data_IF_076420301525
#
_entry.id   IF_076420301525
#
_cell.length_a   1.000
_cell.length_b   1.000
_cell.length_c   1.000
_cell.angle_alpha   90.00
_cell.angle_beta   90.00
_cell.angle_gamma   90.00
#
_symmetry.space_group_name_H-M   'P 1'
#
loop_
_entity.id
_entity.type
_entity.pdbx_description
1 polymer ?
#
# COMPACT_ATOMS: atom_id res chain seq x y z
N UNK A 1 22.85 13.66 29.34
CA UNK A 1 22.21 12.52 29.90
C UNK A 1 21.87 11.70 29.03
N UNK A 2 20.47 11.86 28.30
CA UNK A 2 19.83 10.76 27.18
C UNK A 2 20.21 10.28 26.27
N UNK A 3 21.38 11.22 25.75
CA UNK A 3 22.43 10.80 24.71
C UNK A 3 23.58 9.39 25.15
N UNK A 4 24.18 9.69 26.49
CA UNK A 4 25.07 8.88 27.06
C UNK A 4 24.35 7.92 27.51
N UNK A 5 22.96 7.49 28.39
CA UNK A 5 22.28 6.58 28.58
C UNK A 5 21.81 5.79 27.12
N UNK A 6 21.75 6.38 25.71
CA UNK A 6 21.43 5.85 24.57
C UNK A 6 22.51 5.50 24.01
N UNK A 7 24.34 5.84 24.35
CA UNK A 7 25.55 5.04 24.01
C UNK A 7 25.42 4.13 24.56
N UNK A 8 25.44 3.75 26.32
CA UNK A 8 25.34 3.06 26.71
C UNK A 8 24.64 1.56 26.67
N UNK A 9 23.64 1.87 26.33
CA UNK A 9 22.55 0.98 26.19
C UNK A 9 23.21 0.31 24.48
N UNK A 10 23.70 0.91 23.88
CA UNK A 10 24.22 0.45 22.27
C UNK A 10 25.36 0.25 22.44
N UNK A 11 26.09 0.00 23.50
CA UNK A 11 27.23 -1.06 23.44
C UNK A 11 26.72 -1.75 24.15
N UNK A 12 26.11 -2.04 25.48
CA UNK A 12 25.63 -2.98 25.36
C UNK A 12 24.73 -4.36 24.68
N UNK A 13 23.89 -3.43 23.67
CA UNK A 13 23.26 -4.67 22.70
C UNK A 13 24.10 -4.83 21.49
N UNK A 14 25.58 -5.46 21.31
CA UNK A 14 26.36 -5.58 20.41
C UNK A 14 26.56 -7.24 20.85
N UNK A 15 25.52 -7.83 21.68
CA UNK A 15 25.24 -9.52 21.53
C UNK A 15 24.04 -9.49 21.76
N UNK A 16 22.99 -9.11 21.97
CA UNK A 16 21.54 -9.44 21.47
C UNK A 16 20.83 -8.51 20.11
N UNK A 17 21.02 -9.58 19.27
CA UNK A 17 20.44 -9.33 17.72
C UNK A 17 19.07 -8.91 18.06
N UNK A 18 18.05 -9.54 18.44
CA UNK A 18 16.59 -9.06 18.69
C UNK A 18 16.57 -7.44 19.51
N UNK A 19 16.79 -7.04 20.08
CA UNK A 19 16.72 -6.22 20.98
C UNK A 19 17.16 -5.02 19.77
N UNK A 20 18.27 -5.29 19.29
CA UNK A 20 18.76 -4.01 18.49
C UNK A 20 18.39 -3.81 17.04
N UNK A 21 17.38 -5.03 16.67
CA UNK A 21 16.93 -4.20 15.68
C UNK A 21 15.41 -3.70 15.85
N UNK A 22 14.85 -4.03 16.85
CA UNK A 22 13.22 -3.01 17.16
C UNK A 22 13.39 -1.24 17.28
N UNK A 23 15.03 -1.64 18.07
CA UNK A 23 15.05 -0.05 18.12
C UNK A 23 15.37 0.40 16.96
N UNK A 24 15.99 0.01 16.33
CA UNK A 24 16.43 0.75 14.93
C UNK A 24 15.24 0.94 14.06
N UNK A 25 14.43 -0.11 13.56
CA UNK A 25 13.41 0.21 13.12
C UNK A 25 11.90 0.79 13.62
N UNK A 26 12.32 0.80 15.03
CA UNK A 26 11.27 2.00 15.66
C UNK A 26 11.19 3.44 15.39
N UNK A 27 12.32 4.32 14.99
CA UNK A 27 11.53 5.49 14.90
C UNK A 27 11.03 5.99 13.12
N UNK A 28 11.17 4.75 12.40
CA UNK A 28 10.57 4.88 11.23
C UNK A 28 9.10 4.35 11.18
N UNK A 29 8.46 2.92 12.37
CA UNK A 29 7.43 2.66 12.32
C UNK A 29 6.71 3.97 12.74
N UNK A 30 7.43 4.31 14.73
CA UNK A 30 6.43 5.14 15.43
C UNK A 30 6.33 6.34 14.18
N UNK A 31 6.79 6.56 13.18
CA UNK A 31 6.42 8.30 12.54
C UNK A 31 5.76 7.82 11.76
N UNK A 32 5.33 6.60 11.21
CA UNK A 32 4.19 5.94 10.39
C UNK A 32 3.00 5.81 10.85
N UNK A 33 3.00 5.05 12.49
CA UNK A 33 1.87 4.98 12.70
C UNK A 33 1.39 6.53 13.67
N UNK A 34 2.26 7.54 13.86
CA UNK A 34 1.93 9.03 14.36
C UNK A 34 1.24 9.57 13.12
N UNK A 35 1.82 9.51 12.04
CA UNK A 35 1.38 10.33 10.99
C UNK A 35 0.09 9.43 10.49
N UNK A 36 -0.23 8.16 10.62
CA UNK A 36 -1.39 7.66 10.19
C UNK A 36 -2.89 7.92 11.20
N UNK A 37 -2.06 7.93 12.40
CA UNK A 37 -3.46 8.53 13.83
C UNK A 37 -3.45 9.64 13.38
N UNK A 38 -2.89 10.54 12.95
CA UNK A 38 -2.61 12.13 12.90
C UNK A 38 -3.72 12.43 12.08
N UNK A 39 -3.72 11.83 10.78
CA UNK A 39 -4.49 11.83 10.13
C UNK A 39 -6.30 11.46 9.83
N UNK A 40 -6.08 10.25 10.57
CA UNK A 40 -7.54 9.60 10.89
C UNK A 40 -8.17 10.84 11.76
N UNK A 41 -7.76 11.30 13.30
CA UNK A 41 -7.98 12.34 13.74
C UNK A 41 -8.05 13.79 12.93
N UNK A 42 -7.01 13.59 12.42
CA UNK A 42 -7.68 15.18 11.63
C UNK A 42 -8.81 15.22 10.44
N UNK A 43 -9.27 13.89 10.19
CA UNK A 43 -10.45 14.09 9.17
C UNK A 43 -11.75 13.82 9.49
N UNK A 44 -11.90 13.47 11.46
CA UNK A 44 -13.06 13.14 12.02
C UNK A 44 -14.38 14.27 12.03
N UNK A 45 -13.73 15.91 11.77
CA UNK A 45 -14.66 16.89 11.60
C UNK A 45 -15.17 16.72 10.40
N UNK A 46 -14.28 16.42 9.04
CA UNK A 46 -15.03 16.24 7.83
C UNK A 46 -16.05 15.67 7.69
N UNK A 47 -15.96 14.31 7.89
CA UNK A 47 -16.51 13.13 8.12
C UNK A 47 -17.50 12.97 8.62
N UNK A 48 -17.77 13.87 9.98
CA UNK A 48 -18.72 14.16 10.93
C UNK A 48 -20.01 14.70 9.90
N UNK A 49 -19.30 16.24 9.51
CA UNK A 49 -20.05 16.73 8.53
C UNK A 49 -20.46 16.79 7.22
N UNK A 50 -19.57 15.43 6.33
CA UNK A 50 -19.68 14.71 5.36
C UNK A 50 -21.14 14.05 6.14
N UNK A 51 -21.68 13.40 6.95
CA UNK A 51 -22.67 12.09 7.23
C UNK A 51 -23.82 13.41 7.42
N UNK A 52 -23.94 14.20 8.61
CA UNK A 52 -25.17 15.39 8.86
C UNK A 52 -25.48 16.16 7.15
N UNK A 53 -24.56 16.15 6.17
CA UNK A 53 -24.78 16.81 4.87
C UNK A 53 -25.62 15.68 4.04
N UNK A 54 -24.87 14.92 4.15
CA UNK A 54 -25.87 13.36 3.37
C UNK A 54 -27.11 13.08 4.15
N UNK A 55 -27.57 13.21 5.23
CA UNK A 55 -28.42 12.94 5.86
C UNK A 55 -29.79 13.73 5.62
N UNK A 56 -28.84 15.39 5.63
CA UNK A 56 -29.96 16.37 5.60
C UNK A 56 -30.82 16.17 3.54
N UNK A 57 -29.57 16.23 3.11
CA UNK A 57 -29.47 15.76 1.56
C UNK A 57 -31.03 14.79 1.67
N UNK A 58 -30.65 13.82 2.07
CA UNK A 58 -32.05 12.62 1.82
C UNK A 58 -33.07 13.11 1.78
N UNK A 59 -33.49 13.89 3.96
CA UNK A 59 -34.65 14.43 4.20
C UNK A 59 -34.96 15.44 3.38
N UNK A 60 -34.40 16.55 2.38
CA UNK A 60 -34.82 17.67 1.81
C UNK A 60 -35.29 17.27 0.63
N UNK A 61 -34.58 15.89 -0.23
CA UNK A 61 -34.68 15.24 -1.75
C UNK A 61 -35.69 13.70 -1.13
N UNK A 62 -36.22 13.32 -0.30
CA UNK A 62 -36.56 12.23 -0.31
C UNK A 62 -35.98 10.75 -0.77
N UNK A 63 -34.87 11.05 -1.47
CA UNK A 63 -34.22 10.06 -1.80
C UNK A 63 -32.96 9.30 -1.36
N UNK A 64 -32.88 7.99 -1.07
CA UNK A 64 -32.45 7.40 -0.43
C UNK A 64 -31.13 7.07 -1.18
N UNK A 65 -29.67 7.90 -0.91
CA UNK A 65 -28.60 7.74 -1.14
C UNK A 65 -27.97 7.07 0.11
N UNK A 66 -26.55 6.24 -0.61
CA UNK A 66 -26.02 5.56 0.84
C UNK A 66 -25.15 6.86 1.80
N UNK A 67 -25.64 6.88 2.41
CA UNK A 67 -25.30 8.14 2.90
C UNK A 67 -23.80 7.68 4.41
N UNK A 68 -24.01 6.33 4.39
CA UNK A 68 -22.95 6.27 5.52
C UNK A 68 -21.34 5.78 4.20
N UNK A 69 -21.74 4.98 2.75
CA UNK A 69 -20.50 4.95 2.03
C UNK A 69 -20.02 6.61 1.85
N UNK A 70 -20.80 7.22 1.42
CA UNK A 70 -20.66 9.19 0.69
C UNK A 70 -19.80 9.47 2.29
N UNK A 71 -20.12 9.30 3.13
CA UNK A 71 -19.77 9.84 4.08
C UNK A 71 -18.12 9.40 4.90
N UNK A 72 -18.03 7.98 4.90
CA UNK A 72 -16.77 6.92 4.67
C UNK A 72 -15.68 7.22 3.57
N UNK A 73 -16.50 7.77 2.51
CA UNK A 73 -15.64 7.80 1.10
C UNK A 73 -14.87 9.21 1.42
N UNK A 74 -15.71 10.25 1.67
CA UNK A 74 -15.24 11.75 2.09
C UNK A 74 -14.16 11.58 3.19
N UNK A 75 -14.21 11.18 4.47
CA UNK A 75 -13.77 11.28 5.29
C UNK A 75 -12.41 10.41 5.34
N UNK A 76 -12.05 9.40 4.29
CA UNK A 76 -11.17 8.67 4.19
C UNK A 76 -10.18 9.61 3.25
N UNK A 77 -10.79 10.14 2.22
CA UNK A 77 -10.07 11.49 1.15
C UNK A 77 -10.02 12.25 1.97
N UNK A 78 -10.22 12.98 2.76
CA UNK A 78 -9.44 13.94 4.07
C UNK A 78 -8.56 13.55 4.54
N UNK A 79 -8.44 12.55 5.16
CA UNK A 79 -7.43 11.26 5.72
C UNK A 79 -6.29 11.52 5.30
N UNK A 80 -6.74 10.36 4.13
CA UNK A 80 -4.92 10.48 3.22
C UNK A 80 -4.73 11.72 1.83
N UNK A 81 -5.74 12.62 1.71
CA UNK A 81 -5.13 13.63 1.37
C UNK A 81 -4.00 14.53 2.53
N UNK A 82 -4.40 13.92 4.29
CA UNK A 82 -3.87 15.26 5.08
C UNK A 82 -2.29 13.87 5.14
N UNK A 83 -2.63 12.70 5.13
CA UNK A 83 -1.47 12.29 4.94
C UNK A 83 -0.28 12.33 3.99
N UNK A 84 -0.60 12.87 2.82
CA UNK A 84 0.00 12.94 1.57
C UNK A 84 1.20 14.43 2.10
N UNK A 85 -0.24 15.56 2.48
CA UNK A 85 0.73 17.02 3.40
C UNK A 85 1.94 16.72 4.09
N UNK A 86 1.24 15.74 5.16
CA UNK A 86 2.19 15.84 5.98
C UNK A 86 3.79 14.84 5.67
N UNK A 87 3.25 13.84 4.91
CA UNK A 87 4.87 13.53 4.24
C UNK A 87 5.12 14.07 3.52
N UNK A 88 4.63 15.57 2.65
CA UNK A 88 5.68 15.66 1.88
C UNK A 88 6.20 16.71 2.52
N UNK A 89 5.29 17.84 3.51
CA UNK A 89 6.03 18.59 4.06
C UNK A 89 7.04 18.49 5.30
N UNK A 90 6.75 17.69 6.46
CA UNK A 90 7.38 17.37 7.21
C UNK A 90 8.83 16.75 6.93
N UNK A 91 9.12 15.74 5.74
CA UNK A 91 9.68 14.80 5.74
C UNK A 91 10.10 15.04 4.53
N UNK A 92 10.12 15.85 3.31
CA UNK A 92 10.75 16.40 2.71
C UNK A 92 10.68 15.53 1.20
N UNK A 93 9.55 14.52 1.14
CA UNK A 93 9.13 13.68 0.03
C UNK A 93 8.85 14.20 -1.08
N UNK A 94 9.53 13.76 -1.79
CA UNK A 94 9.70 13.87 -3.83
C UNK A 94 9.65 12.83 -3.97
N UNK A 95 8.38 12.70 -5.10
CA UNK A 95 8.35 11.92 -6.14
C UNK A 95 9.25 11.71 -7.13
N UNK A 96 10.52 10.96 -6.57
CA UNK A 96 11.84 11.29 -7.77
C UNK A 96 11.77 10.08 -8.34
N UNK A 97 11.55 9.90 -9.79
CA UNK A 97 12.44 9.44 -11.02
C UNK A 97 13.77 9.51 -10.98
N UNK A 98 14.94 9.28 -9.92
CA UNK A 98 16.62 9.59 -10.45
C UNK A 98 16.60 8.80 -11.87
N UNK A 99 17.78 9.47 -12.15
CA UNK A 99 17.89 8.91 -13.81
C UNK A 99 18.57 7.57 -13.78
N UNK A 100 17.76 6.26 -14.16
CA UNK A 100 18.09 5.46 -14.54
C UNK A 100 19.40 5.80 -15.76
N UNK A 101 20.22 5.27 -15.90
CA UNK A 101 21.16 5.78 -16.89
C UNK A 101 21.47 4.87 -17.98
N UNK A 102 20.32 3.82 -18.45
CA UNK A 102 21.11 3.11 -19.13
C UNK A 102 18.98 2.52 -20.27
N UNK A 103 18.36 2.41 -19.31
CA UNK A 103 16.99 1.91 -19.70
C UNK A 103 16.16 3.31 -20.37
N UNK A 104 14.81 2.88 -21.22
CA UNK A 104 13.94 4.01 -21.26
C UNK A 104 13.12 4.11 -20.17
N UNK A 105 12.58 5.08 -20.02
CA UNK A 105 11.69 5.01 -18.66
C UNK A 105 10.40 4.01 -18.95
N UNK A 106 10.03 4.49 -20.45
CA UNK A 106 8.95 3.11 -21.28
C UNK A 106 9.09 1.80 -20.56
N UNK A 107 9.91 1.07 -20.97
CA UNK A 107 10.38 -0.18 -20.53
C UNK A 107 10.04 -0.36 -19.15
N UNK A 108 10.70 0.36 -17.86
CA UNK A 108 10.50 0.17 -16.80
C UNK A 108 9.28 0.02 -16.24
N UNK A 109 8.36 1.25 -16.41
CA UNK A 109 6.80 1.59 -16.32
C UNK A 109 5.91 0.29 -16.93
N UNK A 110 6.45 -0.17 -18.17
CA UNK A 110 5.95 -1.51 -18.72
C UNK A 110 5.68 -2.21 -18.01
N UNK A 111 7.36 -2.99 -17.38
CA UNK A 111 7.92 -4.16 -16.43
C UNK A 111 6.80 -3.90 -14.98
N UNK A 112 6.59 -2.84 -14.50
CA UNK A 112 5.89 -2.56 -13.64
C UNK A 112 4.78 -2.70 -13.44
N UNK A 113 4.07 -2.45 -14.74
CA UNK A 113 2.55 -2.34 -14.90
C UNK A 113 2.25 -4.09 -15.40
N UNK A 114 3.02 -4.40 -16.14
CA UNK A 114 2.80 -5.93 -15.84
C UNK A 114 3.08 -7.04 -14.43
N UNK A 115 3.98 -6.32 -13.74
CA UNK A 115 3.95 -6.88 -12.49
C UNK A 115 2.61 -6.76 -11.78
N UNK A 116 2.28 -5.24 -11.37
CA UNK A 116 0.82 -4.90 -11.34
C UNK A 116 -0.69 -5.75 -11.51
N UNK A 117 -1.06 -5.95 -13.23
CA UNK A 117 -1.88 -6.76 -14.02
C UNK A 117 -1.62 -8.23 -13.55
N UNK A 118 -0.71 -9.10 -14.03
CA UNK A 118 -0.53 -10.50 -13.26
C UNK A 118 -0.86 -10.93 -12.04
N UNK A 119 -0.15 -10.07 -11.07
CA UNK A 119 -0.07 -10.54 -9.70
C UNK A 119 -1.71 -10.21 -9.13
N UNK A 120 -2.48 -9.92 -9.60
CA UNK A 120 -4.09 -10.23 -9.31
C UNK A 120 -4.52 -11.55 -9.45
N UNK A 121 -4.15 -12.26 -10.10
CA UNK A 121 -5.14 -13.44 -10.37
C UNK A 121 -4.64 -14.65 -9.37
N UNK A 122 -3.22 -14.47 -9.56
CA UNK A 122 -2.60 -15.28 -7.85
C UNK A 122 -2.79 -15.08 -6.44
N UNK A 123 -2.97 -13.93 -6.49
CA UNK A 123 -3.41 -13.51 -5.08
C UNK A 123 -4.77 -13.40 -4.88
N UNK A 124 -5.69 -13.11 -5.92
CA UNK A 124 -7.03 -13.80 -5.47
C UNK A 124 -7.24 -15.14 -5.66
N UNK A 125 -6.31 -16.34 -6.06
CA UNK A 125 -6.21 -17.01 -6.02
C UNK A 125 -5.34 -17.79 -4.53
N UNK A 126 -4.95 -16.86 -3.95
CA UNK A 126 -4.25 -16.87 -2.59
C UNK A 126 -5.39 -17.10 -1.75
N UNK A 127 -6.02 -15.35 -1.78
CA UNK A 127 -7.34 -14.83 -0.81
C UNK A 127 -8.54 -16.37 -0.56
N UNK A 128 -8.60 -17.02 -1.81
CA UNK A 128 -9.97 -18.03 -1.70
C UNK A 128 -9.36 -18.75 -0.94
N UNK A 129 -8.12 -19.36 -1.47
CA UNK A 129 -7.74 -20.32 -0.70
C UNK A 129 -7.48 -20.50 0.89
N UNK A 130 -7.41 -19.23 1.27
CA UNK A 130 -6.88 -19.35 2.80
C UNK A 130 -8.57 -18.23 3.34
N UNK A 131 -9.57 -18.27 2.54
CA UNK A 131 -10.88 -18.17 3.35
C UNK A 131 -10.49 -17.39 4.67
N UNK A 132 -10.05 -16.39 4.74
CA UNK A 132 -10.09 -15.29 5.99
C UNK A 132 -11.23 -14.68 5.68
N UNK A 133 -11.68 -13.92 7.44
CA UNK A 133 -12.71 -13.43 7.52
C UNK A 133 -12.65 -11.99 6.77
N UNK A 134 -13.72 -11.49 5.49
CA UNK A 134 -13.47 -10.36 5.49
C UNK A 134 -14.93 -9.63 6.28
N UNK A 135 -14.23 -8.59 7.47
CA UNK A 135 -15.46 -7.50 8.14
C UNK A 135 -15.62 -6.20 7.25
N UNK A 136 -14.71 -6.45 6.05
CA UNK A 136 -15.03 -4.63 5.48
C UNK A 136 -15.09 -4.52 3.38
N UNK A 137 -15.45 -5.77 3.11
CA UNK A 137 -15.89 -6.01 1.59
C UNK A 137 -17.01 -5.49 1.43
N UNK A 138 -18.02 -5.26 2.23
CA UNK A 138 -19.23 -4.67 2.06
C UNK A 138 -19.18 -2.92 1.97
N UNK A 139 -18.28 -2.52 3.20
CA UNK A 139 -18.31 -1.10 2.83
C UNK A 139 -17.20 -0.68 1.83
N UNK A 140 -16.41 -1.55 1.14
CA UNK A 140 -15.58 -1.21 0.44
C UNK A 140 -16.25 -1.54 -0.96
N UNK A 141 -17.43 -1.98 -1.47
CA UNK A 141 -17.58 -2.42 -1.81
C UNK A 141 -18.85 -0.97 -2.04
N UNK A 142 -19.68 -0.71 -1.19
CA UNK A 142 -20.43 0.24 -1.17
C UNK A 142 -20.11 1.80 -1.69
N UNK A 143 -18.57 2.07 -0.88
CA UNK A 143 -17.91 2.95 -1.28
C UNK A 143 -17.40 3.31 -2.74
N UNK A 144 -17.51 1.77 -3.42
CA UNK A 144 -17.32 1.65 -4.85
C UNK A 144 -18.43 2.26 -5.78
N UNK A 145 -19.34 2.10 -5.30
CA UNK A 145 -20.39 2.56 -5.84
C UNK A 145 -20.79 4.52 -6.28
N UNK A 146 -20.00 5.10 -5.60
CA UNK A 146 -19.99 6.47 -5.32
C UNK A 146 -18.60 6.96 -6.55
N UNK A 147 -18.28 7.78 -7.11
CA UNK A 147 -17.33 8.31 -7.74
C UNK A 147 -16.03 8.94 -6.89
N UNK A 148 -16.50 9.31 -5.63
CA UNK A 148 -15.46 9.72 -4.75
C UNK A 148 -14.80 8.93 -4.55
N UNK A 149 -15.77 7.75 -3.85
CA UNK A 149 -15.03 6.34 -3.00
C UNK A 149 -13.82 5.73 -4.27
N UNK A 150 -14.35 5.62 -5.52
CA UNK A 150 -13.45 5.06 -6.72
C UNK A 150 -11.94 5.77 -6.82
N UNK A 151 -12.49 7.09 -6.49
CA UNK A 151 -11.22 8.18 -6.51
C UNK A 151 -10.13 7.53 -5.63
N UNK A 152 -10.99 7.49 -4.26
CA UNK A 152 -10.31 7.60 -3.05
C UNK A 152 -9.66 6.31 -2.94
N UNK A 153 -10.17 5.25 -3.38
CA UNK A 153 -9.96 3.34 -3.38
C UNK A 153 -8.79 3.48 -4.18
N UNK A 154 -8.41 3.92 -5.65
CA UNK A 154 -7.97 3.39 -6.43
C UNK A 154 -6.73 4.11 -6.31
N UNK A 155 -6.70 5.86 -6.25
CA UNK A 155 -5.68 6.61 -6.59
C UNK A 155 -5.00 7.45 -5.78
N UNK A 156 -6.12 7.48 -4.43
CA UNK A 156 -5.84 9.10 -3.37
C UNK A 156 -5.00 7.85 -2.12
N UNK A 157 -5.80 6.66 -1.97
CA UNK A 157 -5.28 6.06 -0.95
C UNK A 157 -3.78 5.20 -1.19
N UNK A 158 -3.45 4.28 -2.46
CA UNK A 158 -2.58 4.27 -2.85
C UNK A 158 -1.47 5.04 -3.18
N UNK A 159 -1.31 6.16 -3.54
CA UNK A 159 -0.65 7.42 -3.51
C UNK A 159 -0.06 7.29 -1.67
N UNK A 160 -1.35 8.01 -0.72
CA UNK A 160 -0.63 8.43 0.55
C UNK A 160 -0.13 6.86 1.24
N UNK A 161 -0.15 5.91 1.33
CA UNK A 161 0.12 4.76 1.49
C UNK A 161 1.17 4.39 1.29
N UNK A 162 2.22 4.82 -0.14
CA UNK A 162 3.26 4.30 -0.66
C UNK A 162 3.98 5.94 -0.34
N UNK A 163 3.47 6.98 -0.10
CA UNK A 163 4.15 8.33 0.63
C UNK A 163 4.55 7.44 2.25
N UNK A 164 3.23 6.55 2.80
CA UNK A 164 3.53 6.29 4.07
C UNK A 164 4.97 5.20 4.84
N UNK A 165 4.75 3.99 4.03
CA UNK A 165 4.79 3.09 4.20
C UNK A 165 6.41 3.24 3.16
N UNK A 166 6.69 3.71 2.33
CA UNK A 166 7.52 3.74 1.42
C UNK A 166 8.43 4.82 1.54
N UNK A 167 7.78 5.97 1.50
CA UNK A 167 8.12 7.60 1.56
C UNK A 167 9.13 7.47 2.79
N UNK A 168 8.44 7.28 3.85
CA UNK A 168 8.45 7.56 5.44
C UNK A 168 8.57 7.09 5.69
N UNK A 169 8.51 5.18 6.38
CA UNK A 169 9.31 4.07 7.04
C UNK A 169 10.29 3.79 6.73
N UNK A 170 9.96 3.07 5.48
CA UNK A 170 11.15 2.16 4.68
C UNK A 170 12.39 3.11 4.82
N UNK A 171 11.99 4.15 4.20
CA UNK A 171 13.11 5.10 4.19
C UNK A 171 14.05 6.04 5.83
N UNK A 172 13.04 5.97 6.19
CA UNK A 172 13.74 6.09 7.81
C UNK A 172 14.58 5.15 8.47
N UNK A 173 13.85 3.62 8.08
CA UNK A 173 14.57 2.35 8.42
C UNK A 173 15.80 2.28 7.80
N UNK A 174 15.96 2.79 6.40
CA UNK A 174 17.15 2.76 5.84
C UNK A 174 18.51 3.62 6.39
N UNK A 175 18.07 4.79 6.80
CA UNK A 175 18.23 6.07 7.34
C UNK A 175 19.36 5.42 8.39
N UNK A 176 18.71 4.97 9.34
CA UNK A 176 19.33 3.80 10.69
C UNK A 176 19.86 2.95 10.62
N UNK A 177 20.37 2.74 9.17
CA UNK A 177 21.46 1.75 8.81
C UNK A 177 20.81 0.24 9.33
N UNK A 178 19.73 0.10 9.06
CA UNK A 178 18.80 -1.44 8.61
C UNK A 178 18.85 -1.75 7.34
N UNK A 179 19.44 -2.77 7.40
CA UNK A 179 19.30 -3.81 6.15
C UNK A 179 18.24 -3.65 4.96
N UNK A 180 18.81 -3.47 3.34
CA UNK A 180 17.28 -3.11 3.06
C UNK A 180 16.00 -4.51 3.16
N UNK A 181 16.89 -5.55 2.89
CA UNK A 181 15.02 -6.10 3.37
C UNK A 181 14.78 -6.45 4.47
N UNK A 182 15.61 -6.06 5.76
CA UNK A 182 14.80 -5.77 6.92
C UNK A 182 13.92 -4.12 6.65
N UNK A 183 14.20 -3.68 6.14
CA UNK A 183 13.39 -2.78 5.82
C UNK A 183 12.14 -2.79 4.77
N UNK A 184 12.84 -3.55 3.70
CA UNK A 184 11.46 -4.00 2.90
C UNK A 184 10.33 -4.72 3.77
N UNK A 185 11.14 -5.41 4.50
CA UNK A 185 10.04 -6.52 5.25
C UNK A 185 8.80 -6.24 5.48
N UNK A 186 9.60 -5.63 6.85
CA UNK A 186 9.35 -4.69 7.78
C UNK A 186 8.12 -3.73 7.61
N UNK A 187 8.63 -3.22 6.61
CA UNK A 187 7.51 -2.23 5.79
C UNK A 187 6.23 -2.19 5.11
N UNK A 188 6.60 -3.67 4.70
CA UNK A 188 5.24 -4.60 3.97
C UNK A 188 4.54 -5.28 4.85
N UNK A 189 4.97 -5.45 6.04
CA UNK A 189 4.31 -6.17 7.10
C UNK A 189 3.50 -5.15 7.81
N UNK A 190 3.60 -3.95 8.12
CA UNK A 190 3.21 -3.19 8.74
C UNK A 190 1.88 -2.47 7.63
N UNK A 191 2.39 -2.36 6.39
CA UNK A 191 1.50 -1.83 4.89
C UNK A 191 0.25 -3.06 5.56
N UNK A 192 0.33 -4.54 5.54
CA UNK A 192 -0.42 -5.20 5.10
C UNK A 192 -1.67 -4.87 6.80
N UNK A 193 -0.67 -5.32 7.85
CA UNK A 193 -1.56 -5.02 9.64
C UNK A 193 -2.26 -4.05 9.24
N UNK A 194 -2.06 -2.61 8.96
CA UNK A 194 -2.99 -1.41 9.17
C UNK A 194 -4.14 -1.41 8.47
N UNK A 195 -4.37 -2.64 7.70
CA UNK A 195 -5.76 -2.70 6.96
C UNK A 195 -6.81 -3.09 8.22
N UNK A 196 -6.45 -3.66 9.29
CA UNK A 196 -6.89 -4.50 10.38
C UNK A 196 -8.49 -5.64 10.16
N UNK A 197 -8.11 -6.16 8.74
CA UNK A 197 -9.17 -6.88 8.06
C UNK A 197 -8.40 -8.31 7.48
N UNK A 198 -8.82 -9.69 8.52
CA UNK A 198 -7.89 -10.65 8.31
C UNK A 198 -7.89 -10.76 6.75
N UNK A 199 -8.70 -10.78 6.38
CA UNK A 199 -8.91 -11.24 4.34
C UNK A 199 -7.27 -10.41 4.17
N UNK A 200 -7.32 -9.17 3.95
CA UNK A 200 -6.86 -7.42 3.44
C UNK A 200 -5.47 -8.03 4.13
N UNK A 201 -4.69 -8.81 4.71
CA UNK A 201 -3.50 -9.10 5.54
C UNK A 201 -2.57 -9.66 4.44
N UNK A 202 -2.59 -10.49 4.08
CA UNK A 202 -1.43 -11.61 3.30
C UNK A 202 -1.18 -10.98 2.30
N UNK A 203 -2.50 -10.83 1.28
CA UNK A 203 -1.85 -10.35 0.10
C UNK A 203 -1.35 -9.00 0.18
N UNK A 204 -1.92 -8.04 0.63
CA UNK A 204 -1.09 -6.27 0.98
C UNK A 204 0.57 -6.93 1.65
N UNK A 205 0.56 -7.45 2.44
CA UNK A 205 1.94 -8.01 2.47
C UNK A 205 3.18 -8.36 1.37
N UNK A 206 2.67 -9.51 0.66
CA UNK A 206 3.27 -9.98 -0.68
C UNK A 206 3.31 -9.05 -1.39
N UNK A 207 2.33 -8.60 -1.70
CA UNK A 207 2.30 -7.23 -2.93
C UNK A 207 3.47 -6.26 -2.26
N UNK A 208 3.49 -5.89 -1.71
CA UNK A 208 3.98 -4.75 -0.50
C UNK A 208 5.81 -4.83 -0.35
N UNK A 209 6.32 -6.63 -0.65
CA UNK A 209 7.48 -6.87 -0.33
C UNK A 209 7.57 -6.43 -2.03
N UNK A 210 7.59 -6.64 -3.24
CA UNK A 210 7.47 -6.31 -4.47
C UNK A 210 7.36 -4.88 -4.49
N UNK A 211 6.24 -3.73 -4.22
CA UNK A 211 6.58 -2.61 -4.05
C UNK A 211 7.65 -1.95 -3.28
N UNK A 212 7.82 -2.27 -2.43
CA UNK A 212 8.61 -1.51 -1.49
C UNK A 212 10.25 -1.91 -2.09
N UNK A 213 10.60 -3.30 -2.44
CA UNK A 213 11.79 -3.82 -3.27
C UNK A 213 12.28 -2.87 -4.58
N UNK A 214 11.29 -3.11 -5.58
CA UNK A 214 11.07 -2.00 -6.83
C UNK A 214 11.11 -0.47 -6.47
N UNK A 215 10.87 0.29 -5.31
CA UNK A 215 10.85 2.22 -4.89
C UNK A 215 12.16 1.87 -4.32
N UNK A 216 12.74 0.85 -3.46
CA UNK A 216 14.19 0.75 -3.18
C UNK A 216 15.18 0.68 -4.18
N UNK A 217 15.09 -0.34 -5.27
CA UNK A 217 15.61 -0.11 -6.28
C UNK A 217 16.19 0.97 -7.51
N UNK A 218 14.26 1.56 -7.69
CA UNK A 218 14.83 2.44 -8.49
C UNK A 218 14.86 3.91 -8.04
N UNK A 219 14.89 3.84 -5.85
CA UNK A 219 14.70 5.47 -5.05
C UNK A 219 13.96 5.93 -5.65
N UNK A 220 12.58 5.81 -6.05
CA UNK A 220 11.24 6.61 -6.20
C UNK A 220 10.19 5.89 -5.67
N UNK A 221 9.10 6.19 -5.80
CA UNK A 221 7.65 5.77 -4.95
C UNK A 221 6.81 4.99 -6.51
N UNK A 222 7.30 5.73 -7.49
CA UNK A 222 6.58 5.98 -8.61
C UNK A 222 6.24 4.13 -9.34
N UNK A 223 6.94 3.31 -8.99
CA UNK A 223 6.63 1.85 -9.12
C UNK A 223 5.86 1.20 -8.06
N UNK A 224 6.13 1.96 -7.07
CA UNK A 224 4.69 0.97 -5.86
C UNK A 224 3.87 1.69 -6.38
N UNK A 225 3.51 2.99 -6.83
CA UNK A 225 2.67 3.67 -6.85
C UNK A 225 1.63 2.95 -8.07
N UNK A 226 2.26 2.55 -9.27
CA UNK A 226 2.28 2.04 -10.11
C UNK A 226 0.67 0.94 -9.79
N UNK A 227 2.15 -0.51 -9.30
CA UNK A 227 1.26 -1.40 -9.25
C UNK A 227 0.20 -1.32 -7.94
N UNK A 228 0.23 -0.51 -7.11
CA UNK A 228 -1.11 -0.33 -6.21
C UNK A 228 -2.39 0.14 -6.69
N UNK A 229 -1.91 1.15 -7.66
CA UNK A 229 -3.37 2.00 -8.05
C UNK A 229 -3.94 1.14 -9.28
N UNK A 230 -2.77 -0.06 -10.19
CA UNK A 230 -3.09 -1.08 -10.57
C UNK A 230 -4.14 -2.53 -9.65
N UNK A 231 -3.61 -2.57 -8.77
CA UNK A 231 -3.66 -3.47 -7.98
C UNK A 231 -5.35 -3.14 -7.40
N UNK A 232 -5.46 -1.85 -6.53
CA UNK A 232 -7.07 -1.61 -6.77
C UNK A 232 -7.80 -1.43 -7.20
N UNK A 233 -7.01 -0.99 -8.50
CA UNK A 233 -8.17 -0.75 -9.54
C UNK A 233 -9.04 -2.58 -10.55
N UNK A 234 -8.43 -3.02 -9.71
CA UNK A 234 -8.49 -4.99 -10.15
C UNK A 234 -9.77 -5.01 -9.22
N UNK A 235 -9.42 -5.00 -8.35
CA UNK A 235 -10.26 -5.36 -7.04
C UNK A 235 -11.63 -4.49 -7.04
N UNK A 236 -11.45 -4.05 -7.79
CA UNK A 236 -13.10 -2.92 -8.06
C UNK A 236 -13.51 -4.18 -9.12
N UNK A 237 -13.26 -5.17 -9.48
CA UNK A 237 -13.64 -6.28 -10.44
C UNK A 237 -15.17 -7.25 -9.84
N UNK A 238 -16.11 -7.27 -9.69
CA UNK A 238 -17.00 -8.10 -8.88
C UNK A 238 -16.32 -9.57 -9.12
N UNK A 239 -16.63 -10.16 -7.81
CA UNK A 239 -16.42 -11.63 -7.90
C UNK A 239 -16.91 -12.59 -8.51
N UNK A 240 -18.33 -12.49 -8.94
CA UNK A 240 -19.04 -12.91 -9.80
C UNK A 240 -18.69 -13.11 -10.97
N UNK A 241 -18.18 -11.74 -11.97
CA UNK A 241 -17.39 -11.83 -13.37
C UNK A 241 -15.95 -12.27 -13.02
N UNK A 242 -15.40 -12.39 -12.10
CA UNK A 242 -13.66 -13.29 -11.86
C UNK A 242 -14.06 -14.43 -11.85
N UNK A 243 -15.05 -15.35 -11.35
CA UNK A 243 -15.36 -16.67 -11.22
C UNK A 243 -16.05 -17.06 -12.13
N UNK A 244 -16.96 -16.57 -13.25
CA UNK A 244 -17.44 -16.82 -13.89
C UNK A 244 -17.03 -16.44 -15.40
N UNK A 245 -15.39 -15.84 -15.62
CA UNK A 245 -15.09 -14.75 -16.56
C UNK A 245 -13.53 -15.74 -17.01
N UNK A 246 -12.80 -15.33 -15.30
CA UNK A 246 -11.49 -15.09 -15.44
C UNK A 246 -11.27 -17.09 -15.06
N UNK A 247 -11.79 -17.30 -13.91
CA UNK A 247 -11.26 -18.20 -13.49
C UNK A 247 -12.36 -19.31 -13.06
N UNK A 248 -13.19 -19.48 -14.06
CA UNK A 248 -14.53 -20.61 -13.81
C UNK A 248 -14.26 -21.73 -13.42
N UNK A 249 -13.18 -22.34 -13.43
CA UNK A 249 -13.03 -23.50 -12.84
C UNK A 249 -11.57 -23.78 -12.08
N UNK A 250 -10.88 -24.69 -10.88
CA UNK A 250 -9.88 -24.80 -10.14
C UNK A 250 -8.82 -24.53 -11.13
N UNK A 251 -8.89 -25.47 -12.27
CA UNK A 251 -8.14 -25.64 -13.14
C UNK A 251 -7.68 -24.88 -14.01
N UNK A 252 -8.07 -23.97 -14.16
CA UNK A 252 -8.12 -22.12 -14.88
C UNK A 252 -7.44 -21.56 -13.95
N UNK A 253 -8.37 -20.97 -13.03
CA UNK A 253 -7.65 -20.16 -12.08
C UNK A 253 -6.09 -20.89 -11.82
N UNK A 254 -5.54 -22.13 -11.60
CA UNK A 254 -4.39 -22.79 -11.26
C UNK A 254 -3.52 -22.40 -12.57
N UNK A 255 -4.28 -22.36 -13.78
CA UNK A 255 -3.27 -22.22 -14.64
C UNK A 255 -2.60 -20.78 -15.03
N UNK A 256 -4.06 -19.98 -15.02
CA UNK A 256 -3.54 -18.63 -15.18
C UNK A 256 -2.53 -18.15 -14.25
N UNK A 257 -2.67 -18.78 -12.97
CA UNK A 257 -1.41 -18.34 -11.63
C UNK A 257 -0.48 -18.75 -11.86
N UNK A 258 -0.12 -19.97 -12.73
CA UNK A 258 1.00 -20.28 -13.33
C UNK A 258 1.44 -19.15 -14.60
N UNK A 259 0.56 -19.01 -15.42
CA UNK A 259 0.96 -18.26 -16.51
C UNK A 259 1.61 -16.88 -16.08
N UNK A 260 0.63 -15.99 -15.11
CA UNK A 260 0.93 -15.00 -14.00
C UNK A 260 2.33 -15.08 -13.44
N UNK A 261 2.63 -16.19 -12.88
CA UNK A 261 4.01 -15.94 -11.90
C UNK A 261 4.89 -16.17 -13.09
N UNK A 262 4.83 -16.86 -13.74
CA UNK A 262 5.99 -16.62 -14.63
C UNK A 262 6.50 -15.45 -15.65
N UNK A 263 4.80 -14.99 -15.78
CA UNK A 263 5.47 -13.33 -16.75
C UNK A 263 5.48 -12.27 -15.57
N UNK A 264 5.67 -12.32 -14.02
CA UNK A 264 6.14 -11.84 -12.87
C UNK A 264 7.52 -12.31 -13.03
N UNK A 265 7.97 -13.06 -12.48
CA UNK A 265 9.24 -13.74 -12.82
C UNK A 265 9.75 -13.21 -13.71
N UNK A 266 9.74 -13.32 -15.04
CA UNK A 266 10.42 -12.52 -16.39
C UNK A 266 10.11 -11.26 -15.79
N UNK A 267 9.46 -10.26 -15.50
CA UNK A 267 9.29 -8.64 -15.54
C UNK A 267 10.20 -8.63 -14.67
N UNK A 268 10.66 -9.31 -13.21
CA UNK A 268 11.22 -8.61 -12.27
C UNK A 268 12.65 -8.91 -12.72
N UNK A 269 12.92 -10.55 -13.37
CA UNK A 269 14.38 -10.76 -14.21
C UNK A 269 15.09 -9.54 -14.65
N UNK A 270 14.15 -9.18 -15.96
CA UNK A 270 14.68 -8.33 -16.74
C UNK A 270 14.47 -6.87 -15.96
N UNK A 271 13.82 -6.13 -14.84
CA UNK A 271 13.77 -5.34 -14.45
C UNK A 271 15.35 -5.34 -13.37
N UNK A 272 15.44 -6.58 -12.84
CA UNK A 272 16.68 -6.88 -11.99
C UNK A 272 17.96 -6.70 -12.66
N UNK A 273 17.55 -7.32 -13.95
CA UNK A 273 19.30 -7.04 -14.65
C UNK A 273 19.21 -5.69 -15.29
N UNK A 274 18.23 -4.93 -15.21
CA UNK A 274 18.30 -3.32 -16.20
C UNK A 274 18.57 -2.29 -14.71
N UNK A 275 18.35 -2.85 -13.57
CA UNK A 275 18.49 -1.66 -12.42
C UNK A 275 19.66 -2.01 -11.78
N UNK A 276 20.34 -3.08 -11.54
CA UNK A 276 21.77 -3.41 -11.19
C UNK A 276 22.82 -2.69 -11.58
N UNK A 277 22.46 -2.35 -12.95
CA UNK A 277 23.92 -1.67 -13.89
C UNK A 277 24.04 0.05 -13.15
N UNK A 278 22.85 0.38 -12.07
CA UNK A 278 23.04 1.94 -11.93
C UNK A 278 23.47 1.65 -10.44
N UNK A 279 23.57 0.73 -9.33
CA UNK A 279 24.12 0.71 -8.26
C UNK A 279 25.70 0.54 -7.89
#
# INVERSE_FOLDING_TARGET
MEKEKLSAILSKGRNGTKGWFLYRAWPGTRSAISVYLMSMLAALPVGIAAAFCCEFIEFLTKTTINSTAWSMAIYMLAAELYMIHKCRKKFHLRVRLEKIQKMPKTIIFLLVFLVGLFQFIPMTALENFMDLPDYMGQDIVDMAHNPIGILMLCIIAPIAEEYLFRGLMMRKMLKWNISPWYAIIGSSIMFGLIHLNPAQIPGPIILGIFMAWMCYRTRSLIPGIIIHITNNTLCLIPVEYYDTYIASTPMMEASLSLISIAIIILSICLFNKKTAAAS
#
